data_IF_876083119059
#
_entry.id   IF_876083119059
#
_cell.length_a   1.000
_cell.length_b   1.000
_cell.length_c   1.000
_cell.angle_alpha   90.00
_cell.angle_beta   90.00
_cell.angle_gamma   90.00
#
_symmetry.space_group_name_H-M   'P 1'
#
loop_
_entity.id
_entity.type
_entity.pdbx_description
1 polymer ?
#
# COMPACT_ATOMS: atom_id res chain seq x y z
N UNK A 1 26.46 8.68 -34.15
CA UNK A 1 26.29 10.25 -33.55
C UNK A 1 25.29 11.05 -34.02
N UNK A 2 24.04 10.31 -33.84
CA UNK A 2 22.86 11.17 -34.73
C UNK A 2 22.28 12.07 -33.66
N UNK A 3 22.51 13.59 -33.74
CA UNK A 3 21.71 14.67 -32.83
C UNK A 3 20.70 14.60 -34.14
N UNK A 4 19.23 14.63 -33.82
CA UNK A 4 18.33 15.29 -33.85
C UNK A 4 17.13 16.42 -33.25
N UNK A 5 17.74 17.84 -33.34
CA UNK A 5 16.34 18.56 -32.68
C UNK A 5 14.88 18.66 -32.86
N UNK A 6 14.34 18.60 -31.65
CA UNK A 6 13.02 19.56 -31.75
C UNK A 6 12.57 19.94 -33.19
N UNK A 7 10.74 19.65 -33.18
CA UNK A 7 9.57 19.77 -33.35
C UNK A 7 9.17 20.69 -32.52
N UNK A 8 8.55 22.04 -33.35
CA UNK A 8 8.01 22.96 -32.16
C UNK A 8 6.13 22.48 -32.46
N UNK A 9 5.22 22.61 -31.71
CA UNK A 9 4.44 22.48 -31.73
C UNK A 9 3.56 23.87 -32.20
N UNK A 10 2.78 23.88 -33.14
CA UNK A 10 1.86 25.17 -34.03
C UNK A 10 0.29 24.95 -33.40
N UNK A 11 0.03 25.97 -32.90
CA UNK A 11 -1.28 26.25 -32.43
C UNK A 11 -2.21 26.52 -33.64
N UNK A 12 -3.68 25.95 -32.92
CA UNK A 12 -4.89 26.64 -33.12
C UNK A 12 -5.40 26.74 -34.03
N UNK A 13 -6.97 26.20 -34.92
CA UNK A 13 -8.10 27.05 -35.28
C UNK A 13 -9.63 25.77 -35.72
N UNK A 14 -9.90 26.68 -35.78
CA UNK A 14 -11.55 25.59 -35.25
C UNK A 14 -12.60 25.54 -36.55
N UNK A 15 -13.35 24.38 -36.50
CA UNK A 15 -14.73 24.04 -37.16
C UNK A 15 -15.39 23.22 -36.30
N UNK A 16 -16.74 24.00 -36.68
CA UNK A 16 -18.35 23.24 -36.36
C UNK A 16 -18.27 22.07 -37.01
N UNK A 17 -18.93 21.05 -36.04
CA UNK A 17 -19.79 19.95 -36.42
C UNK A 17 -20.19 19.29 -35.57
N UNK A 18 -21.52 18.91 -35.89
CA UNK A 18 -21.90 17.90 -35.26
C UNK A 18 -21.77 16.40 -35.49
N UNK A 19 -20.95 15.97 -34.70
CA UNK A 19 -20.46 14.41 -34.72
C UNK A 19 -21.03 13.66 -33.83
N UNK A 20 -22.36 13.15 -33.87
CA UNK A 20 -22.55 11.70 -33.24
C UNK A 20 -21.92 10.94 -34.26
N UNK A 21 -21.08 10.36 -33.30
CA UNK A 21 -20.95 8.47 -33.29
C UNK A 21 -20.60 7.69 -32.14
N UNK A 22 -21.01 6.67 -31.64
CA UNK A 22 -20.80 5.67 -30.72
C UNK A 22 -20.47 6.01 -29.22
N UNK A 23 -20.99 5.37 -28.63
CA UNK A 23 -20.90 4.68 -27.52
C UNK A 23 -19.54 3.46 -27.90
N UNK A 24 -18.51 4.48 -27.48
CA UNK A 24 -17.44 3.65 -27.21
C UNK A 24 -16.92 3.45 -25.48
N UNK A 25 -17.35 2.37 -24.59
CA UNK A 25 -16.71 2.43 -23.73
C UNK A 25 -15.53 1.61 -23.20
N UNK A 26 -14.67 3.03 -23.65
CA UNK A 26 -12.96 2.71 -23.92
C UNK A 26 -12.55 3.71 -22.20
N UNK A 27 -11.39 3.67 -21.24
CA UNK A 27 -11.22 4.41 -20.81
C UNK A 27 -11.08 4.76 -19.35
N UNK A 28 -11.47 3.99 -18.42
CA UNK A 28 -11.15 4.41 -16.86
C UNK A 28 -9.71 4.27 -17.16
N UNK A 29 -9.03 5.27 -17.49
CA UNK A 29 -7.77 5.79 -17.11
C UNK A 29 -7.43 5.61 -15.59
N UNK A 30 -6.00 4.77 -15.36
CA UNK A 30 -6.27 4.91 -13.96
C UNK A 30 -5.93 6.38 -13.09
N UNK A 31 -7.36 6.19 -12.45
CA UNK A 31 -7.23 7.58 -11.00
C UNK A 31 -5.97 7.28 -10.14
N UNK A 32 -5.02 8.58 -10.77
CA UNK A 32 -3.56 8.64 -9.73
C UNK A 32 -4.03 8.41 -8.58
N UNK A 33 -4.32 7.32 -7.72
CA UNK A 33 -5.00 7.21 -6.11
C UNK A 33 -3.16 7.34 -5.81
N UNK A 34 -3.51 7.91 -4.68
CA UNK A 34 -2.40 7.79 -3.76
C UNK A 34 -2.24 6.49 -2.86
N UNK A 35 -1.33 5.54 -3.15
CA UNK A 35 -1.61 4.36 -2.62
C UNK A 35 -2.10 4.24 -1.07
N UNK A 36 -3.01 4.12 -0.42
CA UNK A 36 -3.89 3.47 0.76
C UNK A 36 -2.96 2.93 1.50
N UNK A 37 -2.23 3.05 2.71
CA UNK A 37 -1.96 2.50 3.93
C UNK A 37 -2.86 2.32 5.07
N UNK A 38 -3.49 1.00 5.62
CA UNK A 38 -3.52 0.66 6.79
C UNK A 38 -2.58 0.48 7.64
N UNK A 39 -2.42 0.85 8.83
CA UNK A 39 -1.00 0.58 9.73
C UNK A 39 -2.16 -0.17 10.71
N UNK A 40 -1.38 -1.29 11.22
CA UNK A 40 -2.03 -2.31 12.71
C UNK A 40 -0.56 -2.08 13.47
N UNK A 41 -1.22 -1.52 14.94
CA UNK A 41 -0.03 -1.64 15.59
C UNK A 41 -1.10 -1.36 17.02
N UNK A 42 -0.66 -2.04 18.03
CA UNK A 42 -1.23 -1.65 19.13
C UNK A 42 -0.95 -1.39 20.47
N UNK A 43 0.41 -0.40 19.53
CA UNK A 43 1.00 1.05 20.39
C UNK A 43 1.01 1.88 19.55
N UNK A 44 -0.04 2.55 20.36
CA UNK A 44 -0.89 4.16 19.65
C UNK A 44 0.77 5.14 19.07
N UNK A 45 1.47 5.21 19.90
CA UNK A 45 2.80 6.27 19.45
C UNK A 45 3.70 5.82 18.63
N UNK A 46 4.24 4.08 18.29
CA UNK A 46 4.51 3.86 16.56
C UNK A 46 3.89 3.93 15.41
N UNK A 47 2.52 3.47 16.00
CA UNK A 47 1.11 3.76 14.62
C UNK A 47 1.41 5.41 14.24
N UNK A 48 1.35 6.26 15.18
CA UNK A 48 1.40 7.67 14.76
C UNK A 48 2.98 7.80 14.11
N UNK A 49 3.67 7.81 14.53
CA UNK A 49 5.07 7.42 14.06
C UNK A 49 5.28 6.89 12.84
N UNK A 50 4.75 6.13 12.57
CA UNK A 50 4.53 5.42 11.28
C UNK A 50 3.99 6.09 10.19
N UNK A 51 2.86 6.70 10.75
CA UNK A 51 1.80 7.71 9.79
C UNK A 51 2.41 8.17 9.75
N UNK A 52 3.07 9.15 10.37
CA UNK A 52 3.54 10.99 9.74
C UNK A 52 4.50 10.28 8.82
N UNK A 53 5.52 9.46 9.21
CA UNK A 53 6.66 8.79 7.99
C UNK A 53 5.90 8.76 6.64
N UNK A 54 4.61 7.87 7.02
CA UNK A 54 3.77 7.43 5.43
C UNK A 54 3.87 8.99 4.72
N UNK A 55 2.86 9.81 5.54
CA UNK A 55 2.90 11.21 5.00
C UNK A 55 3.42 12.19 4.68
N UNK A 56 4.90 12.35 5.33
CA UNK A 56 6.20 12.50 4.46
C UNK A 56 6.60 12.02 3.50
N UNK A 57 6.15 10.92 2.66
CA UNK A 57 6.45 10.47 2.32
C UNK A 57 5.30 10.31 0.99
N UNK A 58 4.69 11.20 0.94
CA UNK A 58 3.27 11.68 -0.36
C UNK A 58 2.39 9.85 -0.30
N UNK A 59 2.41 9.31 0.98
CA UNK A 59 1.29 8.16 0.87
C UNK A 59 0.30 8.60 2.22
N UNK A 60 -1.15 7.98 1.28
CA UNK A 60 -2.66 7.98 2.18
C UNK A 60 -2.53 7.50 3.65
N UNK A 61 -2.77 7.45 4.44
CA UNK A 61 -3.02 6.89 5.86
C UNK A 61 -4.60 6.45 5.66
N UNK A 62 -5.13 5.15 5.15
CA UNK A 62 -6.66 4.94 5.40
C UNK A 62 -7.29 4.80 6.55
N UNK A 63 -6.36 4.17 7.65
CA UNK A 63 -6.54 4.36 8.61
C UNK A 63 -5.76 3.53 9.95
N UNK A 64 -5.85 3.25 11.33
CA UNK A 64 -5.38 2.81 12.28
C UNK A 64 -5.40 1.91 13.62
N UNK A 65 -5.54 0.89 13.24
CA UNK A 65 -6.35 -0.47 13.98
C UNK A 65 -5.12 -0.88 14.84
N UNK A 66 -5.48 -1.23 16.25
CA UNK A 66 -5.34 -1.69 17.11
C UNK A 66 -5.15 -2.99 17.89
N UNK A 67 -5.87 -3.81 17.10
CA UNK A 67 -6.68 -5.31 17.33
C UNK A 67 -6.44 -5.71 15.91
N UNK A 68 -6.63 -7.36 16.46
CA UNK A 68 -7.02 -8.16 15.50
C UNK A 68 -8.61 -7.52 14.83
N UNK A 69 -9.59 -7.77 15.64
CA UNK A 69 -10.83 -7.32 14.97
C UNK A 69 -10.67 -6.21 14.23
N UNK A 70 -10.03 -4.85 14.81
CA UNK A 70 -10.49 -3.72 14.13
C UNK A 70 -9.54 -3.47 13.17
N UNK A 71 -8.35 -4.32 12.81
CA UNK A 71 -7.51 -4.48 11.65
C UNK A 71 -8.50 -5.44 10.28
N UNK A 72 -9.23 -6.31 10.67
CA UNK A 72 -9.85 -7.51 9.57
C UNK A 72 -11.09 -6.41 9.22
N UNK A 73 -11.66 -5.32 9.80
CA UNK A 73 -12.62 -4.55 9.82
C UNK A 73 -12.08 -3.43 9.05
N UNK A 74 -11.44 -3.01 9.03
CA UNK A 74 -10.63 -1.75 8.49
C UNK A 74 -10.16 -2.47 6.98
N UNK A 75 -9.84 -3.31 6.61
CA UNK A 75 -8.70 -4.04 5.60
C UNK A 75 -10.23 -4.46 4.87
N UNK A 76 -11.64 -4.50 4.83
CA UNK A 76 -12.76 -4.62 4.41
C UNK A 76 -13.44 -2.77 3.82
N UNK A 77 -13.67 -2.43 5.28
CA UNK A 77 -13.94 -0.96 4.70
C UNK A 77 -13.40 0.41 4.13
N UNK A 78 -12.04 -0.13 4.36
CA UNK A 78 -11.46 0.79 3.86
C UNK A 78 -10.65 0.40 2.26
N UNK A 79 -10.60 -0.93 2.17
CA UNK A 79 -9.86 -1.78 1.07
C UNK A 79 -8.61 -1.29 0.83
N UNK A 80 -7.48 -0.74 1.81
CA UNK A 80 -6.24 -0.22 1.87
C UNK A 80 -5.83 -0.99 0.14
N UNK A 81 -4.38 -0.49 -0.34
CA UNK A 81 -3.50 -0.78 -1.10
C UNK A 81 -2.68 -1.22 -0.46
N UNK A 82 -2.25 -1.88 0.62
CA UNK A 82 -0.95 -1.89 1.58
C UNK A 82 -1.53 -2.06 3.14
N UNK A 83 -0.84 -3.49 3.75
CA UNK A 83 -1.20 -2.99 5.14
C UNK A 83 0.25 -3.21 5.95
N UNK A 84 0.39 -2.42 6.95
CA UNK A 84 1.78 -2.39 7.94
C UNK A 84 0.97 -2.98 8.89
N UNK A 85 1.49 -4.20 9.51
CA UNK A 85 1.44 -4.96 10.42
C UNK A 85 2.28 -5.26 11.50
N UNK A 86 2.41 -5.01 13.07
CA UNK A 86 2.89 -5.29 13.59
C UNK A 86 2.81 -6.83 13.84
N UNK A 87 3.46 -7.66 14.51
CA UNK A 87 3.53 -9.19 14.51
C UNK A 87 2.66 -9.27 15.93
N UNK A 88 3.04 -8.58 17.01
CA UNK A 88 2.90 -8.64 18.24
C UNK A 88 1.57 -7.55 18.90
N UNK A 89 0.47 -8.19 18.28
CA UNK A 89 -0.69 -7.39 18.49
C UNK A 89 -1.31 -7.99 19.80
N UNK A 90 -1.02 -7.46 21.20
CA UNK A 90 -1.44 -7.51 22.07
C UNK A 90 -2.32 -7.67 22.68
N UNK A 91 -2.88 -8.38 23.65
CA UNK A 91 -4.16 -9.00 24.15
C UNK A 91 -5.42 -9.87 23.45
N UNK A 92 -5.05 -10.36 21.78
CA UNK A 92 -5.45 -10.83 21.50
C UNK A 92 -4.49 -11.97 19.97
N UNK A 93 -5.40 -12.37 18.68
CA UNK A 93 -4.17 -12.39 17.98
C UNK A 93 -3.29 -12.02 17.54
N UNK A 94 -2.23 -12.82 17.02
CA UNK A 94 -0.63 -11.90 16.71
C UNK A 94 -1.14 -11.38 15.66
N UNK A 95 -0.43 -10.80 14.56
CA UNK A 95 -0.29 -9.95 13.59
C UNK A 95 -0.65 -10.98 12.05
N UNK A 96 0.44 -12.39 12.65
CA UNK A 96 0.22 -12.98 11.76
C UNK A 96 -0.82 -13.83 11.40
N UNK A 97 -1.11 -14.12 12.57
CA UNK A 97 -3.08 -15.01 12.33
C UNK A 97 -4.19 -13.88 12.43
N UNK A 98 -3.74 -12.20 12.33
CA UNK A 98 -4.60 -11.31 11.78
C UNK A 98 -4.54 -11.34 10.11
N UNK A 99 -3.37 -11.39 9.57
CA UNK A 99 -2.70 -11.16 8.05
C UNK A 99 -3.50 -12.51 7.18
N UNK A 100 -3.99 -13.91 7.87
CA UNK A 100 -4.35 -15.02 7.52
C UNK A 100 -5.85 -14.50 7.56
N UNK A 101 -6.50 -14.31 8.50
CA UNK A 101 -7.77 -13.37 8.49
C UNK A 101 -8.41 -12.38 7.43
N UNK A 102 -7.23 -11.74 7.49
CA UNK A 102 -7.62 -10.85 6.20
C UNK A 102 -7.44 -11.07 4.77
N UNK A 103 -6.94 -12.43 4.56
CA UNK A 103 -6.71 -12.89 3.41
C UNK A 103 -7.92 -13.87 2.89
N UNK A 104 -8.48 -14.50 4.25
CA UNK A 104 -9.47 -14.73 3.67
C UNK A 104 -10.85 -14.16 2.90
N UNK A 105 -10.68 -12.98 3.34
CA UNK A 105 -11.69 -11.73 3.05
C UNK A 105 -11.33 -11.21 1.71
N UNK A 106 -9.87 -10.72 1.59
CA UNK A 106 -8.81 -10.06 0.52
C UNK A 106 -7.85 -10.33 0.83
N UNK A 107 -6.98 -10.93 -0.44
CA UNK A 107 -5.36 -10.06 -1.06
C UNK A 107 -5.33 -8.94 -0.69
N UNK A 108 -4.24 -8.56 -0.20
CA UNK A 108 -3.66 -7.46 -0.13
C UNK A 108 -2.06 -7.29 0.30
N UNK A 109 -1.76 -6.43 -0.48
CA UNK A 109 0.10 -6.79 -0.18
C UNK A 109 0.67 -6.39 1.69
N UNK A 110 0.96 -6.86 2.25
CA UNK A 110 1.25 -6.66 3.78
C UNK A 110 3.20 -6.88 4.09
N UNK A 111 3.10 -5.68 4.55
CA UNK A 111 4.84 -5.40 5.37
C UNK A 111 4.57 -5.75 6.52
N UNK A 112 5.22 -6.40 6.92
CA UNK A 112 5.53 -7.05 8.62
C UNK A 112 6.54 -6.12 9.16
N UNK A 113 5.95 -4.75 10.60
CA UNK A 113 7.37 -4.03 11.06
C UNK A 113 6.77 -4.78 12.18
N UNK A 114 8.42 -5.42 12.66
CA UNK A 114 8.17 -5.65 14.12
C UNK A 114 9.63 -5.57 14.87
N UNK A 115 9.65 -5.64 16.31
CA UNK A 115 10.75 -5.40 17.06
C UNK A 115 11.14 -6.95 17.48
N UNK A 116 10.49 -7.93 17.03
CA UNK A 116 11.08 -9.60 17.09
C UNK A 116 11.57 -10.01 16.14
N UNK A 117 12.36 -10.25 15.39
CA UNK A 117 12.88 -11.06 14.26
C UNK A 117 13.78 -12.03 14.44
N UNK A 118 13.54 -13.04 15.90
CA UNK A 118 13.68 -14.54 15.74
C UNK A 118 12.91 -15.20 14.83
N UNK A 119 13.80 -16.80 14.69
CA UNK A 119 13.45 -17.63 13.43
C UNK A 119 12.29 -18.42 13.74
N UNK A 120 11.58 -18.35 14.88
CA UNK A 120 10.02 -18.75 14.79
C UNK A 120 8.84 -17.93 13.93
N UNK A 121 9.14 -16.80 14.56
CA UNK A 121 8.60 -15.55 13.95
C UNK A 121 8.22 -15.31 12.42
N UNK A 122 9.49 -15.25 12.02
CA UNK A 122 9.70 -15.15 10.61
C UNK A 122 9.60 -16.65 9.66
N UNK A 123 9.56 -17.46 10.42
CA UNK A 123 9.30 -18.44 9.69
C UNK A 123 7.05 -18.84 9.80
N UNK A 124 6.71 -18.38 10.86
CA UNK A 124 5.09 -18.02 10.71
C UNK A 124 4.96 -17.24 9.70
N UNK A 125 5.72 -15.91 9.88
CA UNK A 125 5.43 -14.63 8.86
C UNK A 125 5.47 -15.10 7.00
N UNK A 126 6.52 -16.31 7.14
CA UNK A 126 6.72 -16.41 5.52
C UNK A 126 5.50 -17.81 5.02
N UNK A 127 4.71 -18.23 5.98
CA UNK A 127 3.98 -19.47 5.84
C UNK A 127 2.62 -18.92 5.65
N UNK A 128 2.90 -17.61 6.48
CA UNK A 128 0.98 -16.92 6.20
C UNK A 128 0.88 -15.99 4.95
N UNK A 129 2.13 -15.21 4.85
CA UNK A 129 2.83 -14.47 3.63
C UNK A 129 3.98 -14.35 2.98
N UNK A 130 4.20 -15.67 2.11
CA UNK A 130 5.61 -15.37 1.70
C UNK A 130 5.61 -14.41 0.76
N UNK A 131 5.11 -13.64 0.24
CA UNK A 131 5.52 -12.32 -0.76
C UNK A 131 5.55 -11.43 0.05
N UNK A 132 5.60 -11.04 1.79
CA UNK A 132 5.50 -10.45 2.41
C UNK A 132 6.83 -9.85 2.89
N UNK A 133 7.24 -8.61 2.56
CA UNK A 133 8.40 -7.46 2.99
C UNK A 133 8.31 -7.55 4.60
N UNK A 134 9.84 -8.08 5.68
CA UNK A 134 9.83 -7.96 7.11
C UNK A 134 10.78 -7.17 7.47
N UNK A 135 10.21 -5.76 7.93
CA UNK A 135 11.44 -4.80 8.85
C UNK A 135 11.21 -4.96 10.40
N UNK A 136 12.31 -4.76 10.86
CA UNK A 136 12.80 -4.52 11.91
C UNK A 136 12.76 -3.38 12.71
N UNK A 137 11.83 -2.92 13.58
CA UNK A 137 11.63 -1.56 14.85
C UNK A 137 13.06 -1.46 15.32
N UNK A 138 13.31 -0.30 14.94
CA UNK A 138 12.86 0.93 14.40
C UNK A 138 13.08 1.29 13.02
N UNK A 139 11.93 1.37 12.04
CA UNK A 139 12.42 1.16 10.91
C UNK A 139 12.64 3.52 10.29
N UNK A 140 13.61 2.94 9.68
CA UNK A 140 13.62 4.26 8.51
C UNK A 140 12.95 4.44 7.88
N UNK A 141 13.07 5.90 7.17
CA UNK A 141 12.07 6.45 6.31
C UNK A 141 12.52 5.93 4.87
N UNK A 142 13.65 5.88 4.81
CA UNK A 142 14.49 5.33 2.73
C UNK A 142 13.73 3.22 3.05
N UNK A 143 14.03 3.14 4.29
CA UNK A 143 13.54 1.52 4.14
C UNK A 143 12.00 1.66 4.36
N UNK A 144 11.60 2.28 4.71
CA UNK A 144 10.23 2.10 5.12
C UNK A 144 9.68 2.26 3.21
N UNK A 145 9.98 3.51 2.59
CA UNK A 145 9.60 4.19 1.34
C UNK A 145 10.17 3.26 0.38
N UNK A 146 11.15 2.44 0.28
CA UNK A 146 11.81 0.99 -0.60
C UNK A 146 10.66 -0.13 -0.43
N UNK A 147 10.64 -0.48 0.81
CA UNK A 147 9.50 -1.53 1.06
C UNK A 147 8.20 -1.16 0.63
N UNK A 148 7.48 -0.14 0.89
CA UNK A 148 6.03 0.09 0.30
C UNK A 148 6.02 0.31 -1.63
N UNK A 149 7.11 1.01 -1.87
CA UNK A 149 7.25 1.03 -3.19
C UNK A 149 7.37 -0.53 -3.87
N UNK A 150 8.20 -1.45 -3.17
CA UNK A 150 8.23 -2.36 -3.64
C UNK A 150 7.09 -3.53 -3.79
N UNK A 151 6.37 -3.55 -2.43
CA UNK A 151 4.71 -4.12 -2.36
C UNK A 151 4.00 -3.93 -3.30
N UNK A 152 3.73 -2.32 -3.40
CA UNK A 152 2.82 -2.24 -4.26
C UNK A 152 3.20 -2.73 -5.51
N UNK A 153 1.70 -2.55 -6.15
CA UNK A 153 2.01 -3.31 -7.88
C UNK A 153 2.50 -2.12 -8.43
N UNK A 154 3.54 -2.06 -9.72
CA UNK A 154 4.12 -1.22 -10.41
C UNK A 154 2.65 -0.86 -11.33
N UNK A 155 2.47 0.63 -11.27
CA UNK A 155 1.40 1.29 -12.05
C UNK A 155 2.08 1.09 -13.28
N UNK A 156 1.46 0.21 -14.49
CA UNK A 156 1.78 -0.29 -15.73
C UNK A 156 3.01 0.52 -16.27
N UNK A 157 3.62 -0.68 -16.75
CA UNK A 157 4.80 0.38 -18.08
C UNK A 157 3.93 -0.76 -19.45
#
# INVERSE_FOLDING_TARGET
>A
MRLNKQVICASDRPGSGSFRPMAMSEGEAPRHHEPRVLIVDDEYFVAWHLESLLQDLEFDVCGIAGDCESAVKSAIDFAPDLILMDVNLGGGPDGVETVRRIFQRRQVPVIFITAYTDEANLTRIRQAAPAAAILSKPVSPEVLQAAVRRALPREGG
#
